data_IF_144787252261
#
_entry.id   IF_144787252261
#
_cell.length_a   1.000
_cell.length_b   1.000
_cell.length_c   1.000
_cell.angle_alpha   90.00
_cell.angle_beta   90.00
_cell.angle_gamma   90.00
#
_symmetry.space_group_name_H-M   'P 1'
#
loop_
_entity.id
_entity.type
_entity.pdbx_description
1 polymer ?
#
# COMPACT_ATOMS: atom_id res chain seq x y z
N UNK A 1 3.31 5.09 32.71
CA UNK A 1 3.70 4.03 31.42
C UNK A 1 4.20 5.44 30.28
N UNK A 2 4.96 4.69 29.48
CA UNK A 2 5.98 5.67 28.65
C UNK A 2 5.38 6.32 27.71
N UNK A 3 4.98 7.31 27.05
CA UNK A 3 4.27 7.45 25.61
C UNK A 3 4.49 6.87 24.61
N UNK A 4 5.95 6.73 24.36
CA UNK A 4 6.36 5.99 23.51
C UNK A 4 5.89 4.45 23.52
N UNK A 5 5.31 4.05 24.27
CA UNK A 5 4.78 2.42 24.34
C UNK A 5 3.24 2.70 23.92
N UNK A 6 2.51 4.00 24.40
CA UNK A 6 1.15 3.94 24.14
C UNK A 6 0.68 5.30 25.16
N UNK A 7 -0.07 5.91 24.70
CA UNK A 7 -0.94 6.97 25.14
C UNK A 7 -2.65 6.87 24.87
N UNK A 8 -3.78 7.05 25.48
CA UNK A 8 -4.82 6.95 25.01
C UNK A 8 -5.71 7.14 23.59
N UNK A 9 -4.96 8.76 23.01
CA UNK A 9 -5.35 8.55 22.11
C UNK A 9 -4.82 7.65 20.62
N UNK A 10 -3.87 7.37 21.17
CA UNK A 10 -3.12 6.28 20.28
C UNK A 10 -3.97 4.72 20.52
N UNK A 11 -3.88 4.19 21.26
CA UNK A 11 -5.03 3.59 21.92
C UNK A 11 -6.74 3.35 20.44
N UNK A 12 -6.95 4.75 20.68
CA UNK A 12 -8.23 4.55 20.60
C UNK A 12 -8.24 4.85 18.85
N UNK A 13 -7.39 5.51 18.83
CA UNK A 13 -7.02 5.51 16.81
C UNK A 13 -6.80 3.72 16.75
N UNK A 14 -5.74 3.19 16.74
CA UNK A 14 -5.55 2.18 16.79
C UNK A 14 -7.01 0.99 16.75
N UNK A 15 -7.61 0.89 17.66
CA UNK A 15 -8.59 0.24 17.77
C UNK A 15 -9.55 0.47 16.56
N UNK A 16 -9.70 1.87 16.57
CA UNK A 16 -10.73 2.39 15.23
C UNK A 16 -10.19 1.75 13.84
N UNK A 17 -8.53 1.67 13.72
CA UNK A 17 -8.34 1.38 12.68
C UNK A 17 -8.34 -0.32 12.18
N UNK A 18 -8.11 -0.80 13.44
CA UNK A 18 -8.17 -2.29 13.53
C UNK A 18 -9.94 -3.00 13.31
N UNK A 19 -10.75 -2.33 13.20
CA UNK A 19 -12.02 -2.31 13.19
C UNK A 19 -12.37 -1.91 11.72
N UNK A 20 -12.07 -0.80 11.35
CA UNK A 20 -12.22 -0.12 9.85
C UNK A 20 -11.50 -1.10 9.03
N UNK A 21 -10.87 -1.36 9.21
CA UNK A 21 -9.87 -2.66 8.08
C UNK A 21 -10.01 -4.37 8.69
N UNK A 22 -11.01 -4.35 9.47
CA UNK A 22 -11.06 -5.80 9.64
C UNK A 22 -10.30 -6.50 10.17
N UNK A 23 -9.31 -5.87 10.69
CA UNK A 23 -7.67 -6.35 11.39
C UNK A 23 -8.16 -6.66 12.73
N UNK A 24 -7.26 -7.75 13.77
CA UNK A 24 -7.36 -7.97 14.73
C UNK A 24 -6.52 -6.69 15.74
N UNK A 25 -5.55 -6.29 14.92
CA UNK A 25 -4.52 -5.23 15.38
C UNK A 25 -4.23 -3.98 15.17
N UNK A 26 -4.37 -2.78 15.12
CA UNK A 26 -3.52 -2.13 14.35
C UNK A 26 -2.20 -0.86 15.11
N UNK A 27 -1.07 -0.71 14.60
CA UNK A 27 0.24 0.15 15.05
C UNK A 27 0.04 1.53 14.62
N UNK A 28 0.47 2.37 14.75
CA UNK A 28 0.41 3.77 14.52
C UNK A 28 1.52 4.12 14.41
N UNK A 29 2.28 5.24 13.41
CA UNK A 29 3.41 5.43 12.98
C UNK A 29 3.42 7.33 12.54
N UNK A 30 4.45 7.82 12.83
CA UNK A 30 4.76 9.18 13.13
C UNK A 30 4.97 9.42 11.35
N UNK A 31 4.97 8.43 9.99
CA UNK A 31 4.66 8.51 9.08
C UNK A 31 4.56 7.04 8.51
N UNK A 32 3.73 7.27 6.94
CA UNK A 32 3.86 6.07 6.32
C UNK A 32 5.54 5.30 5.91
N UNK A 33 6.32 6.09 5.87
CA UNK A 33 7.83 5.13 6.14
C UNK A 33 8.11 4.58 7.04
N UNK A 34 8.12 5.23 8.02
CA UNK A 34 8.24 4.48 9.50
C UNK A 34 7.46 3.49 9.48
N UNK A 35 5.98 3.34 9.34
CA UNK A 35 5.23 2.05 9.32
C UNK A 35 5.61 0.58 8.44
N UNK A 36 6.01 1.73 7.07
CA UNK A 36 7.04 0.44 6.41
C UNK A 36 8.20 -0.59 6.60
N UNK A 37 8.99 0.81 6.94
CA UNK A 37 10.14 0.17 7.34
C UNK A 37 10.46 -0.55 8.58
N UNK A 38 9.85 -0.40 9.78
CA UNK A 38 9.61 -0.95 10.70
C UNK A 38 9.46 -2.25 10.56
N UNK A 39 8.02 -2.71 9.73
CA UNK A 39 7.16 -3.64 9.14
C UNK A 39 8.31 -4.80 8.82
N UNK A 40 8.87 -4.47 7.47
CA UNK A 40 9.96 -4.73 6.47
C UNK A 40 11.34 -5.31 7.43
N UNK A 41 11.41 -4.33 8.28
CA UNK A 41 12.84 -4.74 9.20
C UNK A 41 11.95 -5.70 10.90
N UNK A 42 10.87 -6.25 11.30
CA UNK A 42 10.39 -6.76 11.88
C UNK A 42 10.43 -8.27 11.29
N UNK A 43 10.35 -8.47 9.92
CA UNK A 43 10.78 -9.65 9.47
C UNK A 43 11.69 -9.81 8.50
N UNK A 44 12.55 -9.02 8.19
CA UNK A 44 13.80 -9.65 7.15
C UNK A 44 14.76 -9.05 7.93
N UNK A 45 15.99 -9.72 8.18
CA UNK A 45 17.19 -9.75 8.26
C UNK A 45 17.91 -10.04 7.44
N UNK A 46 19.72 -10.08 7.98
CA UNK A 46 20.45 -10.16 6.50
C UNK A 46 20.15 -11.52 6.09
N UNK A 47 20.67 -11.93 4.83
CA UNK A 47 20.34 -13.42 4.22
C UNK A 47 19.12 -13.48 3.60
N UNK A 48 17.98 -13.01 3.95
CA UNK A 48 16.45 -12.66 3.89
C UNK A 48 16.51 -11.95 2.86
N UNK A 49 15.20 -12.56 1.86
CA UNK A 49 14.95 -12.04 0.57
C UNK A 49 13.56 -11.13 0.84
N UNK A 50 13.28 -10.02 -0.03
CA UNK A 50 11.79 -9.02 -0.23
C UNK A 50 11.66 -9.66 -1.63
N UNK A 51 10.52 -10.20 -1.82
CA UNK A 51 10.23 -9.89 -2.90
C UNK A 51 9.33 -9.16 -2.95
N UNK A 52 9.00 -8.32 -3.86
CA UNK A 52 8.10 -7.19 -4.34
C UNK A 52 6.95 -6.80 -5.90
N UNK A 53 5.84 -6.22 -5.81
CA UNK A 53 5.59 -5.90 -6.80
C UNK A 53 6.72 -4.26 -7.36
N UNK A 54 6.53 -4.29 -8.81
CA UNK A 54 6.72 -2.55 -9.45
C UNK A 54 5.86 -2.24 -10.11
N UNK A 55 6.06 -0.60 -10.39
CA UNK A 55 6.16 -0.06 -9.32
C UNK A 55 5.66 0.20 -8.06
N UNK A 56 6.71 0.66 -7.00
CA UNK A 56 6.23 0.98 -5.54
C UNK A 56 6.53 2.83 -5.94
N UNK A 57 5.43 2.95 -4.39
CA UNK A 57 6.33 4.26 -3.93
C UNK A 57 7.63 4.84 -4.37
N UNK A 58 8.12 5.60 -4.79
CA UNK A 58 9.33 5.82 -4.95
C UNK A 58 10.22 5.69 -3.64
N UNK A 59 9.33 6.30 -2.07
CA UNK A 59 10.21 6.26 -1.08
C UNK A 59 10.77 5.00 -0.39
N UNK A 60 9.65 3.77 -0.47
CA UNK A 60 9.72 2.60 -0.29
C UNK A 60 10.40 1.95 -1.47
N UNK A 61 10.87 1.90 -2.67
CA UNK A 61 11.63 1.78 -3.50
C UNK A 61 12.96 2.47 -2.98
N UNK A 62 13.60 3.19 -3.09
CA UNK A 62 14.58 4.00 -2.37
C UNK A 62 15.12 3.21 -1.13
N UNK A 63 13.88 2.74 -0.44
CA UNK A 63 14.15 2.25 1.08
C UNK A 63 14.79 0.89 0.88
N UNK A 64 13.69 -0.09 -0.20
CA UNK A 64 14.61 -2.08 -0.40
C UNK A 64 15.84 -1.55 -1.19
N UNK A 65 16.01 -0.54 -2.13
CA UNK A 65 17.42 -0.75 -3.01
C UNK A 65 18.43 0.12 -2.08
N UNK A 66 18.39 0.86 -1.44
CA UNK A 66 19.20 2.09 -0.52
C UNK A 66 19.82 1.64 0.96
N UNK A 67 18.35 1.08 1.54
CA UNK A 67 18.67 1.07 2.89
C UNK A 67 19.14 -0.79 3.32
N UNK A 68 18.05 -1.61 2.54
CA UNK A 68 17.90 -2.85 2.97
C UNK A 68 19.27 -3.73 2.22
N UNK A 69 19.51 -3.05 0.95
CA UNK A 69 20.52 -3.99 0.17
C UNK A 69 21.78 -3.66 0.63
N UNK A 70 22.17 -2.55 1.68
CA UNK A 70 23.50 -2.47 2.25
C UNK A 70 23.67 -3.32 3.52
N UNK A 71 21.88 -3.94 4.30
CA UNK A 71 22.24 -4.33 5.60
C UNK A 71 22.20 -6.12 5.12
N UNK A 72 22.32 -6.27 3.74
CA UNK A 72 22.85 -8.00 2.82
C UNK A 72 21.29 -8.44 2.95
N UNK A 73 20.21 -7.69 2.70
CA UNK A 73 18.68 -8.16 2.51
C UNK A 73 18.67 -8.08 1.28
N UNK A 74 18.55 -9.16 0.52
CA UNK A 74 18.13 -9.12 -1.19
C UNK A 74 16.85 -9.16 -1.32
N UNK A 75 16.69 -8.35 -2.78
CA UNK A 75 15.26 -7.68 -3.22
C UNK A 75 15.10 -8.43 -4.48
N UNK A 76 14.10 -8.92 -4.81
CA UNK A 76 13.37 -9.52 -5.90
C UNK A 76 12.37 -9.05 -6.82
N UNK A 77 12.46 -8.62 -7.85
CA UNK A 77 10.94 -7.69 -8.35
C UNK A 77 10.22 -8.59 -9.36
N UNK A 78 8.74 -8.20 -9.11
CA UNK A 78 7.72 -9.07 -10.23
C UNK A 78 6.87 -7.73 -10.59
N UNK A 79 6.57 -7.82 -12.15
CA UNK A 79 5.96 -6.64 -12.35
C UNK A 79 4.25 -6.93 -11.54
N UNK A 80 3.76 -5.18 -11.63
CA UNK A 80 2.49 -5.64 -10.88
C UNK A 80 1.28 -6.52 -11.45
N UNK A 81 1.50 -6.30 -12.79
CA UNK A 81 -0.15 -6.75 -13.73
C UNK A 81 0.48 -8.40 -14.42
N UNK A 82 2.09 -8.94 -13.01
CA UNK A 82 2.46 -9.98 -13.48
C UNK A 82 1.51 -11.38 -14.09
N UNK A 83 1.20 -12.30 -15.07
CA UNK A 83 0.59 -13.40 -14.93
C UNK A 83 1.33 -14.63 -13.85
N UNK A 84 0.94 -15.87 -13.50
CA UNK A 84 1.15 -16.49 -12.65
C UNK A 84 2.60 -17.15 -13.07
N UNK A 85 2.97 -17.68 -14.20
CA UNK A 85 4.35 -17.90 -15.07
C UNK A 85 5.08 -17.02 -14.76
N UNK A 86 5.34 -15.91 -14.63
CA UNK A 86 6.44 -14.79 -14.51
C UNK A 86 6.55 -14.57 -13.12
N UNK A 87 5.17 -14.54 -12.37
CA UNK A 87 5.38 -14.25 -10.68
C UNK A 87 5.94 -15.80 -10.02
N UNK A 88 6.11 -16.97 -10.58
CA UNK A 88 6.51 -18.26 -10.18
C UNK A 88 8.03 -17.60 -10.25
N UNK A 89 8.33 -17.27 -11.67
CA UNK A 89 9.42 -17.55 -12.36
C UNK A 89 10.59 -16.55 -11.29
N UNK A 90 10.13 -15.38 -10.76
CA UNK A 90 10.31 -14.21 -9.50
C UNK A 90 10.69 -15.08 -8.44
N UNK A 91 9.41 -15.98 -7.56
CA UNK A 91 9.75 -15.99 -6.84
C UNK A 91 10.89 -17.49 -6.49
N UNK A 92 10.78 -17.98 -7.95
CA UNK A 92 12.27 -19.20 -8.00
C UNK A 92 13.69 -18.27 -7.78
N UNK A 93 13.65 -17.11 -8.43
CA UNK A 93 14.70 -16.23 -8.64
C UNK A 93 15.07 -15.56 -6.98
N UNK A 94 13.97 -15.33 -6.24
CA UNK A 94 14.26 -15.15 -4.94
C UNK A 94 14.64 -16.20 -4.12
N UNK A 95 13.87 -17.33 -3.99
CA UNK A 95 14.31 -18.45 -3.40
C UNK A 95 15.33 -18.95 -3.29
N UNK A 96 16.65 -18.34 -4.61
CA UNK A 96 17.80 -18.71 -5.11
C UNK A 96 18.36 -18.18 -4.40
N UNK A 97 18.00 -16.90 -4.04
CA UNK A 97 18.97 -15.69 -3.31
C UNK A 97 19.46 -15.85 -1.89
N UNK A 98 18.08 -16.59 -0.89
CA UNK A 98 18.13 -16.81 0.37
C UNK A 98 16.02 -17.42 0.82
N UNK A 99 16.06 -17.27 1.87
CA UNK A 99 14.18 -17.10 2.74
C UNK A 99 14.15 -15.93 2.65
N UNK A 100 13.32 -16.25 1.30
CA UNK A 100 11.91 -15.55 0.69
C UNK A 100 10.89 -15.08 3.00
N UNK A 101 11.25 -13.88 2.70
CA UNK A 101 10.67 -13.41 4.23
C UNK A 101 9.02 -12.62 3.87
N UNK A 102 9.12 -11.66 2.78
CA UNK A 102 8.11 -11.09 2.93
C UNK A 102 8.01 -11.05 1.07
N UNK A 103 6.43 -10.91 0.81
CA UNK A 103 5.77 -10.32 -0.47
C UNK A 103 5.38 -9.02 -0.21
N UNK A 104 5.85 -8.15 -0.72
CA UNK A 104 5.27 -6.74 -0.74
C UNK A 104 4.35 -6.51 -1.76
N UNK A 105 3.59 -5.56 -1.59
CA UNK A 105 2.70 -4.73 -2.63
C UNK A 105 1.81 -3.83 -2.15
N UNK A 106 1.83 -3.25 -3.82
CA UNK A 106 1.22 -1.39 -3.75
C UNK A 106 -0.33 -1.45 -4.64
N UNK A 107 -1.21 -1.68 -4.15
CA UNK A 107 -2.15 -1.68 -5.38
C UNK A 107 -3.64 -0.81 -5.14
N UNK A 108 -3.88 -0.18 -6.11
CA UNK A 108 -3.19 0.34 -7.31
C UNK A 108 -2.09 0.97 -7.26
N UNK A 109 -0.86 0.45 -8.30
CA UNK A 109 0.28 1.11 -7.87
C UNK A 109 0.19 3.10 -7.88
N UNK A 110 1.35 3.54 -7.69
CA UNK A 110 1.40 5.13 -7.92
C UNK A 110 3.22 5.15 -8.93
N UNK A 111 2.53 5.76 -9.85
CA UNK A 111 1.74 6.68 -10.43
C UNK A 111 1.06 5.94 -11.10
N UNK A 112 0.79 4.71 -11.84
CA UNK A 112 0.30 3.97 -13.23
C UNK A 112 -1.28 3.70 -13.03
N UNK A 113 -1.41 3.11 -11.56
CA UNK A 113 -2.27 2.88 -11.40
C UNK A 113 -2.95 1.24 -11.75
N UNK A 114 -1.69 0.76 -12.06
CA UNK A 114 -1.52 -1.07 -12.25
C UNK A 114 -1.95 -1.78 -11.29
N UNK A 115 -2.70 -2.62 -10.97
CA UNK A 115 -3.52 -3.46 -10.32
C UNK A 115 -3.42 -4.75 -10.24
N UNK A 116 -2.43 -5.14 -8.84
CA UNK A 116 -2.00 -6.34 -8.72
C UNK A 116 -3.15 -7.34 -8.04
N UNK A 117 -2.98 -8.31 -8.45
CA UNK A 117 -3.57 -9.53 -7.76
C UNK A 117 -3.26 -10.08 -6.44
N UNK A 118 -4.47 -10.01 -5.34
CA UNK A 118 -3.83 -10.07 -4.40
C UNK A 118 -3.90 -11.37 -3.88
N UNK A 119 -4.92 -11.99 -4.53
CA UNK A 119 -5.20 -13.85 -4.42
C UNK A 119 -4.59 -14.31 -5.52
N UNK A 120 -3.33 -13.73 -6.11
CA UNK A 120 -3.01 -14.33 -6.60
C UNK A 120 -1.21 -14.04 -5.74
N UNK A 121 -0.98 -12.87 -5.32
CA UNK A 121 0.34 -12.90 -4.44
C UNK A 121 -0.01 -13.90 -3.19
N UNK A 122 -1.22 -14.33 -2.37
CA UNK A 122 -1.09 -15.51 -1.90
C UNK A 122 -0.87 -16.53 -1.94
N UNK A 123 -1.43 -17.04 -3.57
CA UNK A 123 -0.59 -18.29 -4.00
C UNK A 123 0.27 -18.67 -3.84
N UNK A 124 1.09 -16.89 -4.49
CA UNK A 124 2.80 -17.36 -4.25
C UNK A 124 3.22 -18.02 -3.62
N UNK A 125 3.02 -16.69 -2.32
CA UNK A 125 3.46 -17.28 -0.74
C UNK A 125 3.13 -18.72 -0.30
N UNK A 126 2.01 -19.09 -0.24
CA UNK A 126 2.03 -20.26 -0.11
C UNK A 126 2.66 -21.49 -0.84
N UNK A 127 3.03 -21.01 -2.23
CA UNK A 127 3.73 -21.99 -3.37
C UNK A 127 5.38 -22.25 -2.51
N UNK A 128 6.00 -20.63 -2.34
CA UNK A 128 7.02 -20.46 -1.57
C UNK A 128 6.70 -21.20 -0.27
N UNK A 129 6.44 -21.12 0.37
CA UNK A 129 6.18 -21.71 1.79
C UNK A 129 5.93 -23.18 1.89
N UNK A 130 5.12 -23.78 0.85
CA UNK A 130 5.34 -25.71 0.45
C UNK A 130 7.06 -26.14 0.60
N UNK A 131 7.80 -25.18 -0.35
CA UNK A 131 8.74 -25.34 -0.75
C UNK A 131 10.56 -24.99 0.25
N UNK A 132 10.12 -24.06 0.99
CA UNK A 132 11.22 -23.39 2.01
C UNK A 132 10.59 -23.68 3.34
N UNK A 133 9.50 -24.29 3.31
CA UNK A 133 9.26 -24.80 4.77
C UNK A 133 8.26 -23.22 5.36
N UNK A 134 8.34 -22.08 5.29
CA UNK A 134 7.19 -21.46 5.77
C UNK A 134 6.90 -19.76 4.41
N UNK A 135 5.95 -20.14 4.92
CA UNK A 135 5.31 -18.87 4.25
C UNK A 135 5.73 -17.23 4.08
N UNK A 136 6.37 -16.46 3.14
CA UNK A 136 6.38 -14.86 3.60
C UNK A 136 5.20 -14.51 3.80
N UNK A 137 5.16 -13.45 4.72
CA UNK A 137 4.52 -12.29 5.17
C UNK A 137 3.88 -11.63 4.06
N UNK A 138 2.72 -11.25 3.07
CA UNK A 138 1.96 -10.56 2.13
C UNK A 138 1.29 -9.56 3.00
N UNK A 139 2.57 -8.73 2.25
CA UNK A 139 2.02 -7.25 3.12
C UNK A 139 1.38 -6.02 1.42
N UNK A 140 0.61 -5.53 1.92
CA UNK A 140 -0.24 -4.33 0.79
C UNK A 140 -0.36 -3.15 1.42
N UNK A 141 0.62 -2.40 0.53
CA UNK A 141 0.45 -0.93 0.99
C UNK A 141 -1.38 -0.50 0.21
N UNK A 142 -2.26 -0.63 0.99
CA UNK A 142 -3.37 0.22 1.07
C UNK A 142 -3.75 1.84 0.60
N UNK A 143 -2.07 2.33 0.76
CA UNK A 143 -2.77 3.86 0.95
C UNK A 143 -3.74 4.56 -0.29
N UNK A 144 -3.51 4.52 -1.84
CA UNK A 144 -4.47 4.71 -2.74
C UNK A 144 -6.06 4.58 -2.30
N UNK A 145 -6.55 3.11 -2.50
CA UNK A 145 -8.24 2.78 -2.07
C UNK A 145 -8.49 3.46 -0.58
N UNK A 146 -7.15 3.10 0.41
CA UNK A 146 -7.61 3.45 1.78
C UNK A 146 -8.64 2.25 2.52
N UNK A 147 -9.14 2.61 4.04
CA UNK A 147 -9.81 0.70 4.01
C UNK A 147 -11.44 0.88 3.29
N UNK A 148 -11.86 2.06 3.01
CA UNK A 148 -12.81 2.06 2.30
C UNK A 148 -13.06 1.63 1.07
N UNK A 149 -12.57 1.77 0.19
CA UNK A 149 -12.03 1.35 -0.97
C UNK A 149 -11.68 0.30 -1.55
N UNK A 150 -10.77 -0.41 -0.59
CA UNK A 150 -10.49 -1.51 -0.51
C UNK A 150 -10.04 -2.45 0.89
N UNK A 151 -10.31 -3.65 0.89
CA UNK A 151 -10.41 -4.62 2.18
C UNK A 151 -9.22 -5.59 2.07
N UNK A 152 -7.51 -5.45 1.70
CA UNK A 152 -6.78 -6.27 1.25
C UNK A 152 -6.72 -7.58 2.85
N UNK A 153 -7.11 -7.52 3.53
CA UNK A 153 -6.81 -8.81 4.89
C UNK A 153 -7.95 -9.50 4.09
N UNK A 154 -9.34 -9.30 3.70
CA UNK A 154 -10.26 -10.65 3.04
C UNK A 154 -9.94 -11.04 1.66
N UNK A 155 -8.42 -10.50 1.73
CA UNK A 155 -7.73 -11.28 -0.19
C UNK A 155 -6.77 -12.01 0.37
N UNK A 156 -6.18 -12.25 1.34
CA UNK A 156 -5.29 -13.47 2.06
C UNK A 156 -4.23 -12.67 2.56
N UNK A 157 -3.98 -10.81 2.59
CA UNK A 157 -2.77 -10.15 3.17
C UNK A 157 -2.67 -10.20 4.43
N UNK A 158 -1.89 -10.65 4.94
CA UNK A 158 -1.20 -10.96 6.04
C UNK A 158 -1.22 -9.26 6.95
N UNK A 159 -0.68 -8.01 6.27
CA UNK A 159 -0.56 -7.18 6.78
C UNK A 159 -0.52 -5.69 6.23
N UNK A 160 -1.61 -4.97 6.43
CA UNK A 160 -1.90 -3.90 5.59
C UNK A 160 -1.07 -2.27 5.92
N UNK A 161 -0.27 -1.77 5.15
CA UNK A 161 -0.03 -1.20 6.04
C UNK A 161 -0.30 0.51 5.20
N UNK A 162 -0.64 1.64 5.32
CA UNK A 162 -0.77 2.68 5.16
C UNK A 162 -0.04 3.97 5.46
N UNK A 163 0.22 5.13 4.80
CA UNK A 163 0.54 6.60 5.08
C UNK A 163 -0.72 7.13 4.65
N UNK A 164 -1.20 7.16 6.31
CA UNK A 164 -2.68 8.10 7.16
C UNK A 164 -2.72 9.25 6.49
N UNK A 165 -1.56 9.34 6.24
CA UNK A 165 -1.26 11.73 5.35
C UNK A 165 -2.35 11.52 4.40
N UNK A 166 -2.25 10.37 3.90
CA UNK A 166 -3.11 10.61 2.65
C UNK A 166 -4.52 10.56 3.11
N UNK A 167 -4.97 9.93 2.25
CA UNK A 167 -7.12 9.91 2.03
C UNK A 167 -7.57 9.72 3.82
N UNK A 168 -6.85 9.03 4.65
CA UNK A 168 -7.29 8.96 5.94
C UNK A 168 -7.07 10.24 6.52
N UNK A 169 -6.05 10.90 6.88
CA UNK A 169 -6.19 11.86 6.90
C UNK A 169 -6.96 12.98 7.00
N UNK A 170 -6.73 13.15 5.10
CA UNK A 170 -7.84 14.00 4.46
C UNK A 170 -7.75 15.46 4.48
N UNK A 171 -7.14 15.64 5.35
CA UNK A 171 -7.04 17.62 5.93
C UNK A 171 -5.78 17.85 5.47
N UNK A 172 -4.63 17.28 4.97
CA UNK A 172 -3.25 17.98 4.34
C UNK A 172 -2.53 18.57 5.65
N UNK A 173 -3.06 18.02 6.67
CA UNK A 173 -2.44 18.73 8.07
C UNK A 173 -1.50 17.87 9.47
N UNK A 174 -1.55 16.79 8.89
CA UNK A 174 -0.66 15.58 9.40
C UNK A 174 0.22 15.15 8.72
N UNK A 175 1.24 14.36 9.07
CA UNK A 175 1.94 12.83 8.70
C UNK A 175 2.08 12.30 9.78
N UNK A 176 1.48 10.82 9.29
CA UNK A 176 1.38 9.43 10.04
C UNK A 176 1.35 8.30 9.24
N UNK A 177 1.60 7.31 9.77
CA UNK A 177 1.42 5.96 8.79
C UNK A 177 0.91 4.79 9.87
N UNK A 178 0.41 3.58 9.11
CA UNK A 178 0.05 2.62 10.34
C UNK A 178 0.14 1.06 9.17
N UNK A 179 -0.16 0.25 10.95
CA UNK A 179 0.24 -1.43 9.45
C UNK A 179 -1.34 -1.87 10.71
N UNK A 180 -1.87 -2.78 10.00
CA UNK A 180 -3.14 -3.46 10.30
C UNK A 180 -3.62 -4.96 9.88
N UNK A 181 -3.49 -5.53 10.62
CA UNK A 181 -3.17 -7.39 10.76
C UNK A 181 -3.35 -8.03 11.83
N UNK A 182 -2.81 -8.94 11.48
CA UNK A 182 -3.22 -10.37 13.20
C UNK A 182 -2.37 -9.66 13.84
N UNK A 183 -2.47 -9.92 15.42
CA UNK A 183 -2.46 -9.09 16.57
C UNK A 183 -0.75 -9.91 16.72
N UNK A 184 -0.66 -11.51 16.21
CA UNK A 184 0.92 -12.18 16.24
C UNK A 184 2.21 -11.73 15.37
N UNK A 185 1.28 -10.67 14.72
CA UNK A 185 1.93 -10.09 13.68
C UNK A 185 2.65 -8.50 13.91
N UNK A 186 1.14 -8.20 14.54
CA UNK A 186 1.43 -6.57 15.18
C UNK A 186 2.38 -6.99 16.03
N UNK A 187 2.30 -7.57 17.04
CA UNK A 187 3.56 -7.95 18.44
C UNK A 187 4.82 -7.82 18.14
N UNK A 188 4.88 -7.96 16.99
CA UNK A 188 6.66 -8.10 16.34
C UNK A 188 6.55 -7.05 16.23
N UNK A 189 6.12 -6.32 15.19
CA UNK A 189 6.10 -4.82 14.82
C UNK A 189 6.55 -4.08 15.88
N UNK A 190 5.43 -3.93 16.73
CA UNK A 190 5.42 -3.14 17.86
C UNK A 190 6.64 -3.31 19.01
N UNK A 191 7.41 -4.47 18.99
CA UNK A 191 8.46 -4.50 19.40
C UNK A 191 9.32 -3.86 18.76
N UNK A 192 9.83 -3.63 17.64
CA UNK A 192 10.67 -2.94 16.51
C UNK A 192 10.37 -1.40 16.56
N UNK A 193 9.24 -1.03 16.85
CA UNK A 193 8.83 0.41 17.10
C UNK A 193 8.87 0.79 17.73
N UNK A 194 8.58 0.29 19.28
CA UNK A 194 9.36 0.66 20.05
C UNK A 194 10.71 0.68 20.35
N UNK A 195 11.72 0.37 19.82
CA UNK A 195 13.37 0.68 19.75
C UNK A 195 13.42 1.54 18.51
N UNK A 196 12.90 1.38 17.68
CA UNK A 196 13.32 2.63 17.02
C UNK A 196 12.79 3.56 16.91
N UNK A 197 11.29 3.93 17.50
CA UNK A 197 10.68 5.40 18.26
C UNK A 197 10.16 5.90 17.23
N UNK A 198 9.78 5.30 16.29
CA UNK A 198 8.82 6.28 15.10
C UNK A 198 7.51 6.09 15.19
N UNK A 199 6.85 6.60 16.69
CA UNK A 199 5.31 6.49 17.31
C UNK A 199 4.84 7.77 16.61
N UNK A 200 3.57 7.71 16.10
CA UNK A 200 2.92 8.71 16.31
C UNK A 200 2.83 9.98 17.66
N UNK A 201 2.94 11.21 17.43
CA UNK A 201 2.37 12.38 18.05
C UNK A 201 0.95 11.95 18.86
N UNK A 202 0.67 12.42 19.97
CA UNK A 202 -0.88 12.22 20.61
C UNK A 202 -1.74 13.01 20.02
N UNK A 203 -1.13 14.21 19.57
CA UNK A 203 -2.37 15.41 19.07
C UNK A 203 -2.79 14.97 17.86
N UNK A 204 -1.32 14.12 16.61
CA UNK A 204 -1.64 13.84 15.10
C UNK A 204 -2.56 12.57 15.63
N UNK A 205 -2.45 11.53 16.78
CA UNK A 205 -3.42 10.59 16.78
C UNK A 205 -5.15 11.19 17.12
N UNK A 206 -5.16 12.20 18.08
CA UNK A 206 -6.09 13.33 17.47
C UNK A 206 -7.10 13.41 16.62
N UNK A 207 -6.15 14.37 15.95
CA UNK A 207 -6.31 14.87 14.54
C UNK A 207 -7.10 13.76 13.72
N UNK A 208 -6.24 12.51 13.42
CA UNK A 208 -6.89 11.59 12.63
C UNK A 208 -8.07 10.52 13.44
N UNK A 209 -8.01 11.03 14.57
CA UNK A 209 -9.64 10.01 15.34
C UNK A 209 -10.16 10.84 14.94
N UNK A 210 -10.52 12.56 14.78
CA UNK A 210 -11.26 13.67 14.12
C UNK A 210 -11.54 13.26 12.54
N UNK A 211 -10.48 12.83 11.93
CA UNK A 211 -10.62 12.58 10.32
C UNK A 211 -11.01 11.22 10.38
N UNK A 212 -11.19 10.49 10.91
CA UNK A 212 -12.18 9.28 11.20
C UNK A 212 -13.82 9.18 10.86
N UNK A 213 -14.06 10.21 11.52
CA UNK A 213 -15.56 10.62 11.70
C UNK A 213 -16.04 10.91 10.07
N UNK A 214 -15.21 11.29 9.39
CA UNK A 214 -15.97 11.86 7.90
C UNK A 214 -15.16 10.91 6.56
N UNK A 215 -14.39 9.95 7.48
CA UNK A 215 -13.63 9.33 6.34
C UNK A 215 -14.18 8.63 5.21
N UNK A 216 -15.20 8.03 5.39
CA UNK A 216 -15.90 7.20 4.54
C UNK A 216 -16.85 8.35 3.42
N UNK A 217 -17.43 9.54 3.49
CA UNK A 217 -17.69 10.38 3.01
C UNK A 217 -16.85 11.27 2.44
N UNK A 218 -16.10 11.79 3.03
CA UNK A 218 -14.92 12.21 2.14
C UNK A 218 -14.45 11.14 1.01
N UNK A 219 -13.78 10.12 0.76
CA UNK A 219 -13.40 9.12 0.36
C UNK A 219 -14.29 8.71 -0.95
N UNK A 220 -15.92 8.53 -0.95
CA UNK A 220 -16.98 8.69 -1.65
C UNK A 220 -16.95 9.52 -2.31
N UNK A 221 -17.01 10.98 -1.91
CA UNK A 221 -17.02 11.88 -2.64
C UNK A 221 -15.66 12.82 -3.66
N UNK A 222 -14.22 12.40 -2.94
CA UNK A 222 -13.50 12.29 -3.72
C UNK A 222 -13.33 11.22 -4.98
N UNK A 223 -13.99 9.98 -4.50
CA UNK A 223 -13.88 9.33 -5.99
C UNK A 223 -14.83 9.50 -7.12
N UNK A 224 -16.11 9.84 -6.13
CA UNK A 224 -17.32 10.25 -7.66
C UNK A 224 -17.14 11.67 -8.46
N UNK A 225 -15.88 12.71 -7.92
CA UNK A 225 -15.65 14.06 -8.27
C UNK A 225 -14.77 13.65 -9.21
N UNK A 226 -13.56 12.45 -9.12
CA UNK A 226 -12.64 12.37 -9.90
C UNK A 226 -13.13 11.32 -10.76
N UNK A 227 -14.37 10.23 -10.61
CA UNK A 227 -14.99 10.12 -11.57
C UNK A 227 -15.51 10.70 -12.91
N UNK A 228 -16.35 11.70 -12.21
CA UNK A 228 -16.51 13.20 -13.50
C UNK A 228 -15.26 13.79 -13.98
N UNK A 229 -14.43 14.12 -13.46
CA UNK A 229 -13.16 14.53 -14.15
C UNK A 229 -12.46 13.75 -14.91
N UNK A 230 -12.43 12.28 -14.72
CA UNK A 230 -11.69 11.07 -15.67
C UNK A 230 -12.95 10.82 -17.00
N UNK A 231 -14.08 10.78 -16.95
CA UNK A 231 -14.73 10.92 -17.90
C UNK A 231 -15.14 12.06 -18.84
N UNK A 232 -14.34 13.42 -18.53
CA UNK A 232 -13.94 14.85 -18.87
C UNK A 232 -12.65 14.69 -19.77
N UNK A 233 -11.85 14.28 -18.84
CA UNK A 233 -10.82 13.90 -19.79
C UNK A 233 -10.51 12.92 -20.51
N UNK A 234 -11.11 11.91 -20.27
CA UNK A 234 -10.90 10.88 -21.59
C UNK A 234 -11.26 10.96 -22.76
N UNK A 235 -11.73 12.17 -22.71
CA UNK A 235 -12.90 12.70 -24.73
C UNK A 235 -11.88 14.14 -24.73
N UNK A 236 -11.00 14.70 -24.25
CA UNK A 236 -10.61 15.76 -24.41
C UNK A 236 -9.15 15.35 -25.07
N UNK A 237 -9.00 16.20 -26.34
CA UNK A 237 -8.30 16.40 -27.19
C UNK A 237 -6.14 16.51 -27.22
N UNK A 238 -6.26 17.04 -26.19
CA UNK A 238 -4.93 17.37 -25.82
C UNK A 238 -4.55 15.51 -24.52
N UNK A 239 -5.57 15.02 -24.43
CA UNK A 239 -5.20 14.00 -23.41
C UNK A 239 -5.27 12.49 -24.19
N UNK A 240 -3.72 11.79 -24.47
CA UNK A 240 -3.48 10.51 -25.33
C UNK A 240 -3.79 9.58 -24.23
N UNK A 241 -3.76 9.68 -23.16
CA UNK A 241 -4.03 8.73 -22.21
C UNK A 241 -4.20 8.93 -21.18
N UNK A 242 -5.14 8.22 -20.21
CA UNK A 242 -5.72 8.41 -18.90
C UNK A 242 -5.22 7.17 -17.93
N UNK A 243 -5.12 6.65 -16.91
CA UNK A 243 -4.69 5.93 -16.29
C UNK A 243 -5.47 6.28 -14.88
N UNK A 244 -6.73 5.48 -14.69
CA UNK A 244 -7.62 5.67 -14.04
C UNK A 244 -8.81 4.24 -13.57
N UNK A 245 -8.49 3.32 -12.47
CA UNK A 245 -9.11 2.26 -12.04
C UNK A 245 -10.80 2.47 -12.52
N UNK A 246 -11.29 3.41 -12.47
CA UNK A 246 -12.88 3.53 -13.22
C UNK A 246 -13.02 3.20 -14.45
N UNK A 247 -12.12 3.39 -14.99
CA UNK A 247 -11.68 3.36 -17.13
C UNK A 247 -11.62 2.15 -17.52
N UNK A 248 -11.34 0.86 -16.20
CA UNK A 248 -10.60 -0.05 -16.48
C UNK A 248 -12.15 -0.54 -17.40
N UNK A 249 -11.53 -1.62 -18.85
CA UNK A 249 -12.34 -2.60 -19.38
C UNK A 249 -12.91 -4.09 -18.40
N UNK A 250 -14.11 -3.88 -17.94
CA UNK A 250 -14.61 -5.22 -17.35
C UNK A 250 -14.24 -6.67 -18.20
N UNK A 251 -13.98 -6.21 -19.40
CA UNK A 251 -13.69 -7.47 -20.09
C UNK A 251 -12.30 -8.15 -20.10
N UNK A 252 -11.59 -7.22 -20.00
CA UNK A 252 -10.00 -7.70 -19.28
C UNK A 252 -9.36 -8.21 -18.09
N UNK A 253 -8.69 -8.72 -17.92
CA UNK A 253 -8.09 -9.34 -16.37
C UNK A 253 -8.00 -7.93 -15.62
N UNK A 254 -7.63 -6.98 -16.04
CA UNK A 254 -7.44 -6.15 -14.85
C UNK A 254 -8.32 -5.36 -14.70
N UNK A 255 -9.62 -4.90 -15.21
CA UNK A 255 -11.11 -4.64 -14.75
C UNK A 255 -11.70 -5.19 -14.21
N UNK A 256 -11.56 -6.99 -14.43
CA UNK A 256 -12.27 -7.85 -13.47
C UNK A 256 -12.04 -8.06 -12.13
N UNK A 257 -10.64 -7.75 -12.33
CA UNK A 257 -9.53 -8.16 -11.29
C UNK A 257 -9.76 -6.86 -9.79
N UNK A 258 -9.75 -5.73 -10.61
CA UNK A 258 -9.81 -4.21 -9.81
C UNK A 258 -11.35 -4.67 -9.07
N UNK A 259 -12.72 -4.79 -9.95
CA UNK A 259 -13.79 -5.05 -9.23
C UNK A 259 -14.04 -6.18 -8.79
N UNK A 260 -13.13 -6.73 -8.75
CA UNK A 260 -13.07 -8.37 -7.74
C UNK A 260 -12.66 -8.03 -6.47
N UNK A 261 -11.59 -7.18 -5.87
CA UNK A 261 -11.19 -7.07 -4.94
C UNK A 261 -11.37 -4.95 -4.36
N UNK A 262 -11.63 -4.57 -5.32
CA UNK A 262 -11.94 -2.97 -4.40
C UNK A 262 -13.43 -2.76 -4.78
N UNK A 263 -13.92 -1.83 -3.69
CA UNK A 263 -15.52 -0.95 -3.89
C UNK A 263 -15.62 -0.18 -3.87
N UNK A 264 -14.40 0.74 -4.72
CA UNK A 264 -13.98 2.46 -4.71
C UNK A 264 -13.04 2.31 -5.80
N UNK A 265 -12.83 3.36 -7.05
CA UNK A 265 -12.12 3.59 -8.08
C UNK A 265 -10.87 4.31 -8.07
N UNK A 266 -10.93 4.97 -6.10
CA UNK A 266 -10.13 5.82 -5.65
C UNK A 266 -10.08 7.15 -6.35
N UNK A 267 -9.62 8.16 -6.02
CA UNK A 267 -9.25 9.45 -6.52
C UNK A 267 -8.51 10.05 -7.41
N UNK A 268 -6.77 8.86 -7.33
CA UNK A 268 -5.88 9.63 -7.90
C UNK A 268 -6.14 8.64 -9.29
N UNK A 269 -5.94 9.85 -10.48
CA UNK A 269 -5.24 9.31 -11.89
C UNK A 269 -4.59 10.13 -12.36
N UNK A 270 -3.98 9.11 -13.55
CA UNK A 270 -2.33 10.18 -14.17
C UNK A 270 -2.80 9.93 -15.46
N UNK A 271 -2.49 10.94 -16.53
CA UNK A 271 -2.04 11.19 -17.60
C UNK A 271 -1.12 11.73 -18.35
N UNK A 272 -1.39 11.19 -19.79
CA UNK A 272 -0.38 11.59 -20.83
C UNK A 272 -0.76 12.86 -21.59
N UNK A 273 0.03 13.77 -22.09
CA UNK A 273 -0.71 14.88 -22.95
C UNK A 273 -0.10 14.23 -24.34
N UNK A 274 -1.26 14.92 -24.79
CA UNK A 274 -1.16 14.43 -26.87
C UNK A 274 -0.07 14.97 -27.74
N UNK A 275 0.32 16.30 -26.92
CA UNK A 275 1.85 17.19 -27.22
C UNK A 275 2.56 16.96 -26.38
N UNK A 276 3.88 17.15 -26.90
CA UNK A 276 5.11 17.20 -25.98
C UNK A 276 5.28 18.40 -25.33
N UNK A 277 4.85 18.75 -23.79
CA UNK A 277 4.76 20.05 -23.32
C UNK A 277 5.51 20.18 -22.35
N UNK A 278 6.56 21.02 -22.85
CA UNK A 278 7.80 21.72 -22.07
C UNK A 278 7.64 21.82 -21.13
N UNK A 279 6.64 22.06 -19.91
CA UNK A 279 5.90 21.89 -18.85
C UNK A 279 4.92 21.86 -18.75
N UNK A 280 4.05 20.63 -17.86
CA UNK A 280 2.93 20.12 -17.72
C UNK A 280 1.99 21.80 -17.25
N UNK A 281 2.33 22.86 -16.78
CA UNK A 281 1.91 24.06 -16.20
C UNK A 281 1.42 24.62 -17.42
N UNK A 282 1.68 24.85 -18.74
CA UNK A 282 1.28 25.17 -20.10
C UNK A 282 -0.13 24.13 -20.95
N UNK A 283 -0.02 23.53 -20.27
CA UNK A 283 -0.88 22.19 -20.75
C UNK A 283 -2.11 22.72 -20.65
N UNK A 284 -2.69 23.46 -19.52
CA UNK A 284 -4.05 24.17 -19.37
C UNK A 284 -4.28 25.44 -19.65
N UNK A 285 -3.20 26.23 -20.74
CA UNK A 285 -3.07 27.80 -20.97
C UNK A 285 -3.61 28.07 -22.22
N UNK A 286 -3.64 27.06 -23.44
CA UNK A 286 -4.08 27.02 -24.63
C UNK A 286 -5.39 26.08 -24.92
#
# INVERSE_FOLDING_TARGET
MYSRFSTPNIDLLETRLAILDGGEAALTFGSGMAAIATTLMAFAGAGDVVLHTVPLYGGTDAFLNRILARQNIQIEAVAAEADEPAFLAAAASAMAKGPVRILYTETPTNPHNEIVDLALCRKIADHIGNIQGFAPILVCDNTLLGPVGQQPLAHGVDLVVYSLTKYVGGHSDLLAGAVVGAKALTDKIYSIRSLLGGVVDPHTAWLLTRSLETVTLRMRAACDGAERVAAFLERHAKVSRLNYPGLLNVSERRGRLHRKQSSLNGSTFSLMSAKAVPRLSAFWMG
#
